data_IF_716618585588
#
_entry.id   IF_716618585588
#
_cell.length_a   1.000
_cell.length_b   1.000
_cell.length_c   1.000
_cell.angle_alpha   90.00
_cell.angle_beta   90.00
_cell.angle_gamma   90.00
#
_symmetry.space_group_name_H-M   'P 1'
#
loop_
_entity.id
_entity.type
_entity.pdbx_description
1 polymer ?
#
# COMPACT_ATOMS: atom_id res chain seq x y z
N UNK A 1 24.30 -33.16 0.26
CA UNK A 1 24.40 -31.94 -0.86
C UNK A 1 22.46 -31.51 -0.63
N UNK A 2 23.34 -30.26 -0.25
CA UNK A 2 22.23 -28.97 0.71
C UNK A 2 21.80 -28.47 -1.03
N UNK A 3 20.83 -28.67 -1.83
CA UNK A 3 20.36 -27.80 -3.17
C UNK A 3 20.09 -26.20 -2.09
N UNK A 4 20.37 -25.08 -2.74
CA UNK A 4 20.45 -24.27 -2.62
C UNK A 4 18.91 -23.93 -2.89
N UNK A 5 18.12 -23.99 -2.21
CA UNK A 5 16.62 -23.05 -2.65
C UNK A 5 17.12 -21.90 -3.23
N UNK A 6 17.36 -21.19 -4.66
CA UNK A 6 16.81 -20.02 -5.14
C UNK A 6 15.94 -19.58 -4.65
N UNK A 7 16.25 -18.47 -3.81
CA UNK A 7 14.93 -17.33 -3.42
C UNK A 7 14.74 -16.92 -4.56
N UNK A 8 13.88 -16.73 -5.80
CA UNK A 8 13.46 -16.39 -6.19
C UNK A 8 12.84 -14.56 -5.22
N UNK A 9 13.67 -13.60 -5.28
CA UNK A 9 13.06 -12.61 -4.91
C UNK A 9 11.67 -12.33 -5.69
N UNK A 10 10.84 -12.15 -4.28
CA UNK A 10 9.40 -11.88 -5.03
C UNK A 10 9.23 -10.97 -5.31
N UNK A 11 9.54 -9.61 -5.40
CA UNK A 11 9.22 -7.87 -5.84
C UNK A 11 11.00 -7.44 -5.44
N UNK A 12 11.44 -6.61 -7.19
CA UNK A 12 12.89 -6.85 -7.18
C UNK A 12 12.86 -5.09 -8.00
N UNK A 13 13.39 -3.70 -7.68
CA UNK A 13 13.25 -2.66 -7.92
C UNK A 13 14.59 -2.85 -8.51
N UNK A 14 15.42 -2.52 -9.55
CA UNK A 14 16.51 -2.07 -10.13
C UNK A 14 17.21 -1.21 -10.89
N UNK A 15 17.60 -0.29 -9.98
CA UNK A 15 18.38 1.27 -10.88
C UNK A 15 17.04 1.90 -11.52
N UNK A 16 15.97 2.03 -10.99
CA UNK A 16 15.16 2.37 -11.53
C UNK A 16 14.49 4.50 -11.52
N UNK A 17 14.77 4.54 -12.23
CA UNK A 17 14.01 6.31 -12.44
C UNK A 17 12.87 6.31 -13.22
N UNK A 18 11.87 7.48 -12.07
CA UNK A 18 11.17 7.79 -12.71
C UNK A 18 10.60 9.09 -12.13
N UNK A 19 10.20 9.63 -13.57
CA UNK A 19 9.65 11.37 -13.54
C UNK A 19 8.00 11.41 -13.64
N UNK A 20 7.35 12.60 -13.04
CA UNK A 20 5.98 12.47 -13.26
C UNK A 20 6.12 14.39 -13.48
N UNK A 21 6.01 14.41 -14.98
CA UNK A 21 5.72 15.79 -15.46
C UNK A 21 7.19 16.21 -15.54
N UNK A 22 8.06 17.91 -14.94
CA UNK A 22 9.28 17.73 -14.50
C UNK A 22 9.57 17.46 -13.36
N UNK A 23 8.96 16.68 -12.48
CA UNK A 23 9.61 16.27 -11.34
C UNK A 23 10.16 14.71 -10.85
N UNK A 24 11.35 14.83 -10.65
CA UNK A 24 12.00 13.24 -11.01
C UNK A 24 11.67 12.67 -9.10
N UNK A 25 10.92 11.52 -9.20
CA UNK A 25 10.22 10.67 -8.13
C UNK A 25 11.40 9.82 -7.74
N UNK A 26 11.88 9.19 -8.56
CA UNK A 26 13.18 8.12 -7.88
C UNK A 26 14.01 8.15 -9.06
N UNK A 27 15.50 8.40 -8.82
CA UNK A 27 16.82 8.57 -9.30
C UNK A 27 17.48 7.66 -8.61
N UNK A 28 17.62 6.55 -9.32
CA UNK A 28 18.20 5.04 -9.37
C UNK A 28 17.82 4.13 -8.13
N UNK A 29 16.73 4.73 -8.02
CA UNK A 29 16.28 3.24 -6.73
C UNK A 29 15.99 1.79 -7.14
N UNK A 30 17.13 1.63 -5.92
CA UNK A 30 16.83 0.03 -6.43
C UNK A 30 16.83 -0.80 -4.37
N UNK A 31 15.98 -1.49 -4.67
CA UNK A 31 15.14 -2.48 -3.60
C UNK A 31 15.35 -3.80 -3.72
N UNK A 32 15.18 -4.64 -2.91
CA UNK A 32 14.52 -5.86 -2.76
C UNK A 32 14.11 -6.43 -1.66
N UNK A 33 12.47 -6.52 -2.33
CA UNK A 33 11.22 -7.04 -1.07
C UNK A 33 11.19 -8.78 -0.86
N UNK A 34 11.65 -9.34 -0.28
CA UNK A 34 11.58 -10.31 0.47
C UNK A 34 10.55 -11.15 1.45
N UNK A 35 10.52 -10.21 2.27
CA UNK A 35 9.49 -10.21 3.67
C UNK A 35 8.10 -10.56 3.51
N UNK A 36 6.76 -11.33 4.05
CA UNK A 36 5.83 -11.58 4.19
C UNK A 36 5.14 -10.25 4.37
N UNK A 37 5.57 -9.46 5.42
CA UNK A 37 4.98 -7.89 5.93
C UNK A 37 6.07 -7.02 5.75
N UNK A 38 5.84 -5.91 4.99
CA UNK A 38 6.80 -5.39 4.70
C UNK A 38 6.16 -3.40 5.25
N UNK A 39 6.35 -2.59 6.13
CA UNK A 39 6.48 -1.17 6.12
C UNK A 39 6.70 -0.57 5.18
N UNK A 40 6.18 1.23 4.80
CA UNK A 40 6.96 1.82 3.89
C UNK A 40 6.32 2.93 4.44
N UNK A 41 7.28 3.74 4.87
CA UNK A 41 7.26 5.03 5.74
C UNK A 41 7.95 5.87 4.99
N UNK A 42 7.53 7.54 5.16
CA UNK A 42 7.73 8.90 4.92
C UNK A 42 6.97 9.78 4.69
N UNK A 43 7.10 10.83 4.51
CA UNK A 43 6.09 11.41 4.26
C UNK A 43 5.55 12.05 3.24
N UNK A 44 4.79 12.94 3.18
CA UNK A 44 3.51 13.07 1.65
C UNK A 44 4.67 13.34 0.67
N UNK A 45 4.23 13.02 -0.50
CA UNK A 45 5.11 13.40 -1.51
C UNK A 45 6.58 12.50 -2.00
N UNK A 46 6.86 11.70 -0.94
CA UNK A 46 8.02 10.61 -0.48
C UNK A 46 8.24 9.95 -1.51
N UNK A 47 7.36 9.63 -2.29
CA UNK A 47 7.18 8.46 -3.39
C UNK A 47 6.32 7.29 -3.55
N UNK A 48 5.52 7.17 -2.08
CA UNK A 48 5.31 5.93 -2.04
C UNK A 48 4.16 5.20 -2.63
N UNK A 49 3.18 6.16 -3.22
CA UNK A 49 1.91 5.72 -4.50
C UNK A 49 2.82 5.62 -5.54
N UNK A 50 3.59 6.47 -6.12
CA UNK A 50 4.59 6.25 -7.11
C UNK A 50 5.07 4.47 -6.96
N UNK A 51 5.81 4.08 -6.13
CA UNK A 51 6.20 2.93 -5.81
C UNK A 51 5.34 2.23 -6.45
N UNK A 52 4.11 2.24 -5.40
CA UNK A 52 2.83 0.98 -5.67
C UNK A 52 2.44 1.06 -7.21
N UNK A 53 2.35 2.26 -7.90
CA UNK A 53 1.95 2.30 -9.31
C UNK A 53 2.79 1.50 -10.28
N UNK A 54 4.17 1.77 -9.43
CA UNK A 54 5.21 1.23 -10.68
C UNK A 54 5.05 -0.63 -10.38
N UNK A 55 4.98 -0.80 -9.16
CA UNK A 55 4.80 -2.36 -9.12
C UNK A 55 3.77 -2.84 -9.48
N UNK A 56 2.58 -2.17 -9.57
CA UNK A 56 1.35 -2.71 -10.25
C UNK A 56 1.32 -2.44 -11.73
N UNK A 57 2.39 -1.73 -12.32
CA UNK A 57 2.73 -1.76 -13.86
C UNK A 57 1.66 -0.81 -14.34
N UNK A 58 1.17 -0.19 -13.74
CA UNK A 58 0.48 1.12 -13.88
C UNK A 58 1.09 2.81 -14.33
N UNK A 59 2.68 2.56 -14.01
CA UNK A 59 3.41 3.60 -14.58
C UNK A 59 4.78 2.53 -14.57
N UNK A 60 5.22 2.94 -15.57
CA UNK A 60 6.09 2.71 -16.28
C UNK A 60 7.92 3.72 -15.98
N UNK A 61 9.04 2.98 -15.52
CA UNK A 61 9.91 3.89 -15.47
C UNK A 61 10.79 4.21 -16.56
N UNK A 62 11.13 5.00 -16.77
CA UNK A 62 12.05 5.77 -17.85
C UNK A 62 13.05 5.28 -17.93
N UNK A 63 14.04 4.15 -17.00
CA UNK A 63 14.89 3.45 -16.81
C UNK A 63 14.58 2.88 -15.78
N UNK A 64 15.80 1.85 -15.70
CA UNK A 64 15.60 0.34 -15.02
C UNK A 64 14.50 -0.42 -14.75
N UNK A 65 14.46 -1.12 -14.04
CA UNK A 65 13.31 -2.85 -14.11
C UNK A 65 12.62 -2.60 -12.58
N UNK A 66 11.21 -3.11 -13.41
CA UNK A 66 10.55 -3.58 -11.98
C UNK A 66 10.12 -5.16 -12.10
N UNK A 67 10.83 -6.26 -11.26
CA UNK A 67 10.16 -7.54 -11.32
C UNK A 67 9.39 -7.86 -10.11
N UNK A 68 7.91 -8.42 -10.56
CA UNK A 68 7.59 -9.07 -9.42
C UNK A 68 7.25 -10.70 -9.46
N UNK A 69 7.81 -11.29 -8.70
CA UNK A 69 7.33 -13.23 -8.81
C UNK A 69 8.00 -13.57 -10.25
N UNK A 70 9.10 -12.72 -10.45
CA UNK A 70 9.89 -13.03 -11.89
C UNK A 70 8.95 -12.64 -13.25
N UNK A 71 8.10 -11.38 -13.00
CA UNK A 71 7.19 -11.20 -14.14
C UNK A 71 7.61 -9.33 -14.08
N UNK A 72 7.93 -8.84 -15.33
CA UNK A 72 7.93 -7.52 -15.40
C UNK A 72 6.72 -7.05 -15.32
N UNK A 73 6.88 -5.89 -14.46
CA UNK A 73 5.89 -5.35 -13.63
C UNK A 73 4.68 -4.67 -14.79
N UNK A 74 5.34 -4.25 -15.94
CA UNK A 74 4.69 -3.99 -17.26
C UNK A 74 3.81 -4.65 -18.19
N UNK A 75 3.86 -5.82 -17.51
CA UNK A 75 3.62 -7.07 -18.21
C UNK A 75 2.38 -7.90 -17.44
N UNK A 76 2.32 -7.76 -16.35
CA UNK A 76 1.70 -8.35 -15.43
C UNK A 76 0.52 -8.44 -15.98
N UNK A 77 -0.47 -7.18 -15.78
CA UNK A 77 -1.61 -7.27 -16.38
C UNK A 77 -2.04 -8.27 -17.84
N UNK A 78 -1.25 -8.09 -18.22
CA UNK A 78 -1.54 -9.11 -20.00
C UNK A 78 -0.82 -10.49 -19.38
N UNK A 79 0.21 -11.12 -18.51
CA UNK A 79 0.86 -12.03 -18.62
C UNK A 79 -0.06 -12.76 -17.41
N UNK A 80 -0.05 -12.31 -16.29
CA UNK A 80 -0.47 -12.95 -14.93
C UNK A 80 -1.55 -12.02 -14.31
N UNK A 81 -2.32 -11.42 -14.65
CA UNK A 81 -3.68 -10.63 -14.27
C UNK A 81 -3.92 -11.22 -13.02
N UNK A 82 -3.99 -9.86 -12.16
CA UNK A 82 -4.86 -10.31 -10.60
C UNK A 82 -3.35 -10.87 -9.77
N UNK A 83 -2.56 -10.85 -10.17
CA UNK A 83 -1.34 -11.28 -9.00
C UNK A 83 -0.99 -10.38 -8.02
N UNK A 84 -0.78 -8.96 -8.51
CA UNK A 84 -0.42 -8.39 -7.70
C UNK A 84 -2.49 -7.16 -7.29
N UNK A 85 -2.20 -7.06 -6.25
CA UNK A 85 -3.89 -6.44 -5.95
C UNK A 85 -3.28 -4.70 -5.02
N UNK A 86 -3.86 -3.96 -5.03
CA UNK A 86 -3.79 -2.61 -4.64
C UNK A 86 -4.97 -1.97 -3.87
N UNK A 87 -4.81 -1.70 -2.63
CA UNK A 87 -5.68 -0.79 -2.05
C UNK A 87 -5.88 0.05 -2.44
N UNK A 88 -6.80 1.70 -2.61
CA UNK A 88 -6.11 2.68 -2.04
C UNK A 88 -6.44 3.38 -1.47
N UNK A 89 -5.89 4.59 -0.63
CA UNK A 89 -6.32 5.53 0.27
C UNK A 89 -8.00 5.54 0.32
N UNK A 90 -8.35 6.29 0.20
CA UNK A 90 -9.98 6.13 -0.26
C UNK A 90 -10.70 5.01 -1.16
N UNK A 91 -11.67 4.63 -0.43
CA UNK A 91 -12.35 3.31 -0.59
C UNK A 91 -13.21 3.86 -1.70
N UNK A 92 -13.82 5.47 -1.89
CA UNK A 92 -14.33 5.32 -3.39
C UNK A 92 -13.88 5.97 -4.47
N UNK A 93 -12.27 5.75 -4.60
CA UNK A 93 -11.79 5.84 -5.50
C UNK A 93 -11.72 4.32 -5.94
N UNK A 94 -11.58 3.27 -5.42
CA UNK A 94 -11.34 1.89 -5.98
C UNK A 94 -13.07 1.12 -6.44
N UNK A 95 -14.08 1.57 -5.66
CA UNK A 95 -15.12 0.68 -5.74
C UNK A 95 -15.88 1.35 -6.87
N UNK A 96 -16.35 0.30 -8.02
CA UNK A 96 -16.92 0.56 -9.32
C UNK A 96 -18.37 -0.04 -9.21
N UNK A 97 -18.97 -0.84 -8.51
CA UNK A 97 -20.33 -1.30 -8.82
C UNK A 97 -21.32 -1.47 -7.46
N UNK A 98 -21.98 -1.18 -7.58
CA UNK A 98 -23.02 -0.46 -7.00
C UNK A 98 -23.71 -1.22 -5.39
N UNK A 99 -23.21 -2.64 -5.60
CA UNK A 99 -23.64 -3.81 -4.34
C UNK A 99 -22.31 -4.63 -4.34
N UNK A 100 -22.40 -5.17 -2.82
CA UNK A 100 -21.35 -5.55 -2.24
C UNK A 100 -20.79 -6.75 -3.17
N UNK A 101 -21.44 -7.42 -4.01
CA UNK A 101 -21.39 -9.01 -4.44
C UNK A 101 -20.63 -8.75 -5.92
N UNK A 102 -21.25 -7.74 -6.46
CA UNK A 102 -20.79 -7.28 -7.94
C UNK A 102 -19.47 -6.87 -7.41
N UNK A 103 -19.12 -5.92 -6.95
CA UNK A 103 -17.80 -5.41 -6.40
C UNK A 103 -16.91 -6.30 -6.05
N UNK A 104 -17.26 -7.32 -5.15
CA UNK A 104 -16.31 -8.56 -5.20
C UNK A 104 -16.16 -9.33 -6.48
N UNK A 105 -17.10 -9.50 -6.89
CA UNK A 105 -17.14 -10.24 -8.80
C UNK A 105 -16.51 -9.93 -9.19
N UNK A 106 -16.09 -7.97 -9.24
CA UNK A 106 -14.89 -7.67 -10.04
C UNK A 106 -13.63 -8.22 -9.76
N UNK A 107 -13.11 -8.65 -8.42
CA UNK A 107 -12.27 -9.48 -7.99
C UNK A 107 -11.64 -10.50 -8.78
N UNK A 108 -12.95 -11.30 -9.16
CA UNK A 108 -12.74 -12.52 -10.10
C UNK A 108 -12.64 -12.51 -11.87
N UNK A 109 -12.85 -11.12 -12.41
CA UNK A 109 -12.73 -11.22 -13.89
C UNK A 109 -11.41 -11.63 -14.78
N UNK A 110 -9.92 -11.73 -13.78
CA UNK A 110 -9.33 -12.66 -14.81
C UNK A 110 -9.54 -14.12 -14.72
N UNK A 111 -10.64 -14.93 -13.38
CA UNK A 111 -10.27 -16.11 -13.93
C UNK A 111 -11.51 -16.57 -15.03
N UNK A 112 -11.84 -15.85 -15.73
CA UNK A 112 -12.46 -16.25 -16.95
C UNK A 112 -13.96 -16.94 -16.54
N UNK A 113 -14.53 -16.36 -15.42
CA UNK A 113 -15.75 -16.91 -14.99
C UNK A 113 -16.73 -15.75 -15.34
N UNK A 114 -17.89 -16.79 -15.92
CA UNK A 114 -19.22 -15.63 -16.26
C UNK A 114 -19.53 -14.62 -14.96
N UNK A 115 -20.36 -14.11 -15.27
CA UNK A 115 -20.83 -12.75 -13.99
C UNK A 115 -21.54 -13.64 -13.13
N UNK A 116 -22.50 -14.52 -13.93
CA UNK A 116 -23.27 -14.82 -12.30
C UNK A 116 -22.41 -16.12 -11.69
N UNK A 117 -21.50 -16.62 -12.25
CA UNK A 117 -20.51 -17.71 -11.34
C UNK A 117 -19.62 -16.66 -10.92
N UNK A 118 -19.02 -15.48 -11.33
CA UNK A 118 -18.67 -14.35 -9.91
C UNK A 118 -19.25 -14.14 -9.09
N UNK A 119 -20.41 -13.81 -9.75
CA UNK A 119 -21.48 -13.46 -8.06
C UNK A 119 -21.79 -14.46 -7.21
N UNK A 120 -22.17 -15.42 -7.65
CA UNK A 120 -22.45 -16.81 -6.63
C UNK A 120 -21.26 -16.74 -6.19
N UNK A 121 -19.81 -16.97 -6.32
CA UNK A 121 -18.77 -17.20 -5.81
C UNK A 121 -18.51 -15.85 -4.78
N UNK A 122 -18.99 -14.99 -5.14
CA UNK A 122 -18.98 -13.90 -4.00
C UNK A 122 -19.64 -13.79 -2.71
N UNK A 123 -20.90 -14.61 -3.32
CA UNK A 123 -21.73 -14.90 -2.50
C UNK A 123 -21.48 -16.18 -1.07
N UNK A 124 -20.79 -16.88 -1.70
CA UNK A 124 -20.43 -18.40 -1.06
C UNK A 124 -18.78 -17.38 0.19
N UNK A 125 -18.03 -16.66 -0.74
CA UNK A 125 -16.97 -16.10 -0.10
C UNK A 125 -17.42 -15.15 1.25
N UNK A 126 -18.62 -14.47 1.38
CA UNK A 126 -19.38 -13.57 2.05
C UNK A 126 -20.14 -14.95 3.46
N UNK A 127 -20.28 -15.72 2.94
CA UNK A 127 -21.00 -16.57 3.59
C UNK A 127 -19.89 -17.54 4.61
N UNK A 128 -19.16 -17.81 3.97
CA UNK A 128 -17.87 -17.91 4.90
C UNK A 128 -17.37 -17.31 5.90
N UNK A 129 -17.33 -16.28 5.41
CA UNK A 129 -16.82 -15.54 6.49
C UNK A 129 -18.07 -14.24 7.66
N UNK A 130 -19.56 -15.05 7.52
CA UNK A 130 -20.57 -14.30 8.20
C UNK A 130 -21.22 -13.45 7.74
N UNK A 131 -20.94 -12.58 6.71
CA UNK A 131 -20.77 -11.52 5.94
C UNK A 131 -21.93 -12.06 4.88
N UNK A 132 -22.84 -13.25 4.48
CA UNK A 132 -24.07 -13.39 3.66
C UNK A 132 -24.61 -12.27 3.94
N UNK A 133 -25.30 -12.19 4.93
CA UNK A 133 -26.05 -10.79 4.43
C UNK A 133 -26.01 -9.03 3.95
N UNK A 134 -24.77 -9.20 3.52
CA UNK A 134 -23.83 -7.87 2.93
C UNK A 134 -24.32 -8.44 1.57
N UNK A 135 -24.30 -9.33 0.53
CA UNK A 135 -24.34 -9.83 -0.61
C UNK A 135 -24.43 -8.37 -1.48
N UNK A 136 -26.00 -8.26 -1.14
CA UNK A 136 -27.42 -7.56 -2.08
C UNK A 136 -27.49 -6.01 -1.41
N UNK A 137 -26.49 -5.56 -0.14
CA UNK A 137 -26.44 -4.19 -0.01
C UNK A 137 -25.93 -3.57 -1.11
N UNK A 138 -26.43 -2.91 -1.23
CA UNK A 138 -25.94 -1.23 -1.65
C UNK A 138 -24.63 -0.47 -1.23
N UNK A 139 -23.87 -0.57 -2.02
CA UNK A 139 -22.16 0.48 -1.48
C UNK A 139 -22.74 1.66 -0.75
N UNK A 140 -23.61 2.05 -1.49
CA UNK A 140 -23.79 3.71 -1.03
C UNK A 140 -24.49 3.84 0.25
N UNK A 141 -25.25 2.86 0.92
CA UNK A 141 -25.44 2.68 2.62
C UNK A 141 -24.49 1.99 3.42
N UNK A 142 -23.41 2.04 2.70
CA UNK A 142 -22.56 1.70 3.71
C UNK A 142 -21.83 3.03 4.41
N UNK A 143 -21.18 2.57 5.74
CA UNK A 143 -20.04 3.46 6.14
C UNK A 143 -18.74 3.44 5.39
N UNK A 144 -18.02 4.37 5.69
CA UNK A 144 -16.55 4.82 5.11
C UNK A 144 -15.57 3.02 5.31
N UNK A 145 -15.90 2.70 6.83
CA UNK A 145 -15.09 1.87 7.40
C UNK A 145 -16.02 0.51 6.39
N UNK A 146 -17.21 0.14 6.21
CA UNK A 146 -17.41 -0.70 5.86
C UNK A 146 -16.75 -0.82 4.01
N UNK A 147 -17.21 0.42 3.41
CA UNK A 147 -16.71 0.31 2.11
C UNK A 147 -14.84 -0.39 1.73
N UNK A 148 -14.73 0.47 3.22
CA UNK A 148 -12.69 -0.06 3.44
C UNK A 148 -12.87 -1.68 3.40
N UNK A 149 -13.48 -2.20 4.26
CA UNK A 149 -13.74 -3.84 3.94
C UNK A 149 -13.87 -4.52 3.19
N UNK A 150 -15.39 -3.89 2.41
CA UNK A 150 -15.73 -4.27 1.03
C UNK A 150 -14.51 -4.35 0.20
N UNK A 151 -13.77 -3.39 -0.31
CA UNK A 151 -12.14 -3.25 -0.97
C UNK A 151 -11.19 -4.37 -0.20
N UNK A 152 -11.04 -4.65 0.47
CA UNK A 152 -10.29 -5.69 1.30
C UNK A 152 -10.95 -7.09 0.98
N UNK A 153 -12.37 -7.01 1.10
CA UNK A 153 -12.68 -8.21 0.75
C UNK A 153 -12.59 -8.70 -0.75
N UNK A 154 -13.09 -7.74 -1.53
CA UNK A 154 -12.40 -7.49 -3.29
C UNK A 154 -11.31 -8.40 -3.42
N UNK A 155 -10.23 -7.75 -2.28
CA UNK A 155 -8.87 -8.36 -3.03
C UNK A 155 -8.32 -9.69 -2.69
N UNK A 156 -9.13 -9.73 -1.34
CA UNK A 156 -9.32 -11.58 -0.71
C UNK A 156 -9.90 -12.54 -1.82
N UNK A 157 -10.60 -11.93 -2.46
CA UNK A 157 -11.31 -13.01 -3.40
C UNK A 157 -10.71 -13.22 -4.72
N UNK A 158 -9.88 -12.49 -4.55
CA UNK A 158 -8.74 -12.70 -6.00
C UNK A 158 -8.41 -12.95 -5.80
N UNK A 159 -7.16 -13.10 -4.39
CA UNK A 159 -6.27 -13.78 -4.02
C UNK A 159 -4.85 -13.63 -4.79
N UNK A 160 -4.71 -12.58 -4.30
CA UNK A 160 -2.84 -12.26 -6.01
C UNK A 160 -2.34 -12.46 -4.78
N UNK A 161 -0.79 -12.68 -5.56
CA UNK A 161 0.39 -12.97 -4.44
C UNK A 161 1.12 -11.90 -3.96
N UNK A 162 0.62 -10.95 -4.34
CA UNK A 162 1.42 -9.80 -3.78
C UNK A 162 -0.30 -8.33 -3.19
N UNK A 163 -0.09 -7.82 -2.47
CA UNK A 163 -0.73 -6.67 -1.76
C UNK A 163 0.23 -5.71 -1.59
N UNK A 164 -1.11 -4.08 -2.11
CA UNK A 164 0.09 -3.16 -1.77
C UNK A 164 -1.30 -2.04 -1.44
N UNK A 165 -1.02 -1.90 -0.01
CA UNK A 165 -2.28 -1.36 0.87
C UNK A 165 -1.72 0.27 1.18
N UNK A 166 -1.91 0.70 0.45
CA UNK A 166 -1.82 2.76 0.80
C UNK A 166 -2.79 2.93 1.91
N UNK A 167 -2.26 3.56 2.74
CA UNK A 167 -2.86 3.93 4.14
C UNK A 167 -4.34 3.48 4.53
N UNK A 168 -4.02 1.88 4.19
CA UNK A 168 -5.11 1.05 4.67
C UNK A 168 -6.32 1.45 5.68
N UNK A 169 -5.67 1.88 6.44
CA UNK A 169 -6.18 2.43 8.17
C UNK A 169 -6.71 3.97 8.55
N UNK A 170 -6.71 5.04 7.18
CA UNK A 170 -6.76 6.34 7.74
C UNK A 170 -8.30 6.41 7.91
N UNK A 171 -9.23 5.59 7.49
CA UNK A 171 -10.74 5.42 6.97
C UNK A 171 -11.37 5.38 8.18
N UNK A 172 -10.41 4.26 8.93
CA UNK A 172 -11.07 3.15 9.83
C UNK A 172 -11.45 3.78 11.40
N UNK A 173 -12.10 3.25 12.12
CA UNK A 173 -12.09 3.69 13.97
C UNK A 173 -11.19 2.37 14.02
N UNK A 174 -11.11 2.15 15.52
CA UNK A 174 -10.37 1.90 16.07
C UNK A 174 -10.52 0.55 16.03
N UNK A 175 -12.04 -0.66 16.55
CA UNK A 175 -12.18 -1.97 16.29
C UNK A 175 -12.04 -1.98 14.04
N UNK A 176 -12.26 -1.45 13.76
CA UNK A 176 -11.78 -1.43 12.39
C UNK A 176 -10.39 -1.70 11.89
N UNK A 177 -9.84 -0.66 12.53
CA UNK A 177 -8.05 -1.14 12.49
C UNK A 177 -7.58 -1.98 13.18
N UNK A 178 -8.03 -2.75 14.03
CA UNK A 178 -7.86 -4.15 14.82
C UNK A 178 -8.18 -4.95 13.79
N UNK A 179 -9.28 -5.28 13.14
CA UNK A 179 -9.78 -6.07 12.62
C UNK A 179 -8.94 -6.66 11.41
N UNK A 180 -8.64 -5.42 10.53
CA UNK A 180 -7.72 -5.14 9.36
C UNK A 180 -6.31 -5.34 9.55
N UNK A 181 -6.09 -4.98 11.21
CA UNK A 181 -4.38 -5.56 11.10
C UNK A 181 -4.45 -7.54 11.68
N UNK A 182 -5.59 -7.48 12.04
CA UNK A 182 -5.62 -9.71 12.41
C UNK A 182 -5.61 -10.22 10.99
N UNK A 183 -6.10 -9.17 9.83
CA UNK A 183 -6.89 -9.86 8.89
C UNK A 183 -5.29 -9.88 7.64
N UNK A 184 -4.58 -8.64 8.08
CA UNK A 184 -2.74 -8.39 7.21
C UNK A 184 -2.32 -9.45 7.91
N UNK A 185 -1.73 -9.93 9.12
CA UNK A 185 -1.20 -10.77 10.08
C UNK A 185 -1.67 -12.02 9.72
N UNK A 186 -2.74 -12.36 9.42
CA UNK A 186 -3.24 -13.62 8.92
C UNK A 186 -3.18 -14.22 7.58
N UNK A 187 -2.79 -13.14 6.78
CA UNK A 187 -2.80 -13.32 4.88
C UNK A 187 -1.93 -14.71 4.83
N UNK A 188 -2.00 -14.96 3.81
CA UNK A 188 -0.91 -15.11 3.22
C UNK A 188 0.16 -14.97 2.37
N UNK A 189 -0.46 -14.00 1.43
CA UNK A 189 0.09 -12.89 0.63
C UNK A 189 1.36 -12.28 0.92
N UNK A 190 2.23 -11.82 0.15
CA UNK A 190 2.96 -10.29 0.60
C UNK A 190 2.50 -9.53 0.64
N UNK A 191 2.41 -8.98 1.82
CA UNK A 191 2.12 -7.64 2.00
C UNK A 191 2.95 -6.36 1.86
N UNK A 192 2.56 -5.56 1.54
CA UNK A 192 3.30 -3.98 2.01
C UNK A 192 2.08 -3.28 1.98
N UNK A 193 2.65 -2.42 2.92
CA UNK A 193 1.96 -1.04 3.90
C UNK A 193 2.44 -0.66 3.83
N UNK A 194 1.87 0.63 2.78
CA UNK A 194 2.13 2.49 3.20
C UNK A 194 1.43 3.10 4.30
N UNK A 195 2.12 3.83 4.98
CA UNK A 195 1.03 4.19 6.30
C UNK A 195 2.26 5.34 6.85
N UNK A 196 1.57 6.49 7.54
CA UNK A 196 1.69 7.39 8.73
C UNK A 196 1.53 6.87 9.78
N UNK A 197 0.40 5.79 10.25
CA UNK A 197 0.45 5.24 11.53
C UNK A 197 1.42 4.20 12.05
N UNK A 198 2.57 4.61 12.38
CA UNK A 198 3.82 4.08 12.72
C UNK A 198 3.71 2.83 13.56
N UNK A 199 2.41 2.81 14.13
CA UNK A 199 2.29 1.93 15.59
C UNK A 199 1.62 0.71 14.19
N UNK A 200 1.26 0.36 13.39
CA UNK A 200 0.62 -0.41 12.30
C UNK A 200 1.92 -1.04 11.63
N UNK A 201 3.03 -1.08 11.59
CA UNK A 201 4.61 -1.53 10.93
C UNK A 201 5.48 -1.51 11.93
N UNK A 202 5.30 -0.78 13.39
CA UNK A 202 6.47 -1.13 14.20
C UNK A 202 6.79 -2.12 13.93
N UNK A 203 5.90 -3.47 14.33
CA UNK A 203 6.36 -4.98 14.47
C UNK A 203 6.82 -5.48 13.41
N UNK A 204 6.69 -4.89 12.05
CA UNK A 204 7.23 -5.67 11.02
C UNK A 204 8.49 -5.68 11.42
N UNK A 205 8.95 -7.08 10.41
CA UNK A 205 10.53 -7.55 10.61
C UNK A 205 11.25 -6.62 9.51
N UNK A 206 10.77 -5.68 8.62
CA UNK A 206 10.89 -4.59 7.18
C UNK A 206 9.91 -3.39 7.53
N UNK A 207 10.98 -2.42 7.70
CA UNK A 207 10.62 -1.29 7.12
C UNK A 207 10.95 -0.33 6.90
N UNK A 208 10.73 0.40 5.40
CA UNK A 208 11.63 1.10 4.72
C UNK A 208 10.96 2.71 4.54
N UNK A 209 12.02 3.24 4.86
CA UNK A 209 11.59 5.15 5.24
C UNK A 209 11.89 5.73 4.36
N UNK A 210 11.04 6.16 2.68
CA UNK A 210 11.41 6.71 2.07
C UNK A 210 11.36 8.69 2.18
N UNK A 211 12.35 9.20 1.68
CA UNK A 211 12.34 10.71 1.46
C UNK A 211 12.65 11.02 0.21
N UNK A 212 11.92 11.65 -0.60
CA UNK A 212 12.17 12.69 -1.82
C UNK A 212 12.94 11.35 -2.74
N UNK A 213 12.16 10.31 -2.99
CA UNK A 213 12.23 9.10 -3.75
C UNK A 213 13.28 8.08 -3.37
N UNK A 214 14.22 8.43 -2.42
CA UNK A 214 15.21 7.31 -2.21
C UNK A 214 15.25 6.73 -0.41
N UNK A 215 15.62 5.61 -0.26
CA UNK A 215 15.95 4.75 0.81
C UNK A 215 16.57 5.51 1.83
N UNK A 216 15.93 6.43 2.63
CA UNK A 216 16.21 6.65 3.61
C UNK A 216 16.74 5.61 5.32
N UNK A 217 15.96 4.96 5.43
CA UNK A 217 16.37 3.92 6.09
C UNK A 217 15.67 2.94 5.85
N UNK A 218 16.50 1.50 5.98
CA UNK A 218 15.71 0.26 5.92
C UNK A 218 16.05 -0.94 6.81
N UNK A 219 15.24 -1.58 7.96
CA UNK A 219 15.40 -2.16 8.65
C UNK A 219 14.09 -2.51 9.32
N UNK A 220 14.65 -3.21 10.71
CA UNK A 220 13.26 -3.70 11.52
C UNK A 220 12.51 -2.14 11.92
N UNK A 221 11.05 -2.60 11.76
CA UNK A 221 10.60 -1.82 12.10
C UNK A 221 10.52 -0.72 13.30
N UNK A 222 10.61 -1.66 14.08
CA UNK A 222 11.33 -0.71 15.87
C UNK A 222 12.37 0.49 15.45
N UNK A 223 13.19 -0.05 14.30
CA UNK A 223 14.62 0.83 14.44
C UNK A 223 14.11 1.99 13.50
N UNK A 224 13.73 1.39 12.10
CA UNK A 224 13.23 2.53 11.20
C UNK A 224 12.35 3.72 11.70
N UNK A 225 11.03 2.88 12.24
CA UNK A 225 10.40 4.00 12.54
C UNK A 225 10.67 5.05 14.12
N UNK A 226 11.16 4.19 15.03
CA UNK A 226 12.00 5.06 16.00
C UNK A 226 13.02 6.74 14.95
N UNK A 227 14.30 6.12 14.13
CA UNK A 227 14.93 6.96 13.02
C UNK A 227 14.02 8.30 12.36
N UNK A 228 12.71 7.84 12.31
CA UNK A 228 11.57 8.77 11.61
C UNK A 228 11.27 9.32 12.18
N UNK A 229 10.95 9.17 13.65
CA UNK A 229 9.97 9.78 14.81
C UNK A 229 11.26 11.19 15.19
N UNK A 230 12.35 10.80 15.39
CA UNK A 230 13.31 11.29 15.95
C UNK A 230 13.42 12.49 14.91
N UNK A 231 13.54 12.37 13.41
CA UNK A 231 13.96 13.18 12.32
C UNK A 231 12.74 14.49 12.70
N UNK A 232 11.53 13.64 12.56
CA UNK A 232 9.99 14.36 12.30
C UNK A 232 10.83 15.44 13.70
N UNK A 233 10.90 15.11 14.94
CA UNK A 233 10.62 16.04 16.45
C UNK A 233 11.93 16.95 16.04
N UNK A 234 12.68 16.42 15.17
CA UNK A 234 14.11 17.30 15.22
C UNK A 234 13.84 18.72 14.13
N UNK A 235 12.74 18.38 12.91
CA UNK A 235 12.28 19.08 12.20
C UNK A 235 11.06 19.98 12.67
N UNK A 236 10.39 19.90 13.40
CA UNK A 236 9.82 20.28 14.32
C UNK A 236 10.20 21.60 15.02
N UNK A 237 11.15 20.85 15.70
CA UNK A 237 12.05 21.91 16.60
C UNK A 237 12.50 23.19 15.57
N UNK A 238 13.42 22.50 14.49
CA UNK A 238 13.70 23.50 13.95
C UNK A 238 13.03 25.11 13.01
N UNK A 239 11.54 24.41 12.71
CA UNK A 239 10.62 24.85 12.60
C UNK A 239 10.04 26.39 13.63
N UNK A 240 10.18 25.80 15.01
CA UNK A 240 9.65 26.65 15.62
C UNK A 240 10.30 27.50 16.34
N UNK A 241 11.99 27.54 16.52
CA UNK A 241 12.83 28.05 16.29
C UNK A 241 13.02 29.49 15.30
N UNK A 242 12.78 28.57 14.17
CA UNK A 242 13.32 29.93 12.77
C UNK A 242 11.75 30.82 13.15
N UNK A 243 10.41 30.16 13.65
CA UNK A 243 9.01 31.26 13.71
C UNK A 243 9.49 32.38 14.91
N UNK A 244 10.52 31.74 16.02
CA UNK A 244 10.66 32.77 16.71
C UNK A 244 11.15 33.56 16.75
N UNK A 245 12.95 33.40 15.69
CA UNK A 245 13.13 34.66 15.08
C UNK A 245 12.95 35.24 14.46
N UNK A 246 12.15 35.39 13.18
CA UNK A 246 11.27 36.05 12.73
C UNK A 246 9.90 36.92 13.42
N UNK A 247 9.77 36.55 14.66
CA UNK A 247 8.88 38.13 15.35
C UNK A 247 9.91 38.45 15.96
N UNK A 248 11.30 38.55 16.24
CA UNK A 248 11.84 39.23 17.02
C UNK A 248 12.19 40.50 16.13
N UNK A 249 12.60 39.73 14.68
CA UNK A 249 12.68 41.21 14.05
C UNK A 249 11.57 42.22 13.36
N UNK A 250 10.53 42.08 13.74
CA UNK A 250 9.26 42.97 13.68
C UNK A 250 9.08 44.09 14.98
N UNK A 251 10.20 43.64 16.20
CA UNK A 251 9.73 44.49 17.44
C UNK A 251 10.26 46.10 17.36
N UNK A 252 11.54 46.13 16.35
CA UNK A 252 11.74 46.97 16.31
C UNK A 252 11.66 48.24 15.48
N UNK A 253 10.78 49.49 15.35
CA UNK A 253 10.52 50.14 14.53
C UNK A 253 10.95 51.38 15.32
N UNK A 254 12.09 51.68 14.03
CA UNK A 254 13.37 52.59 14.23
C UNK A 254 12.83 53.67 14.84
N UNK A 255 13.54 54.39 15.96
CA UNK A 255 13.58 55.99 16.28
C UNK A 255 13.69 56.66 15.07
#
# INVERSE_FOLDING_TARGET
MHEKMNHVSHLRINDVTLHRGTCKVFDGLTIELNEPRIGLIGDNGAGKSSLFRMICGLDAPQSGTVVVRGFDAGQISTKRPGMVGMMFQNPDDQIIFPTVEEELALGLSPTGLSRRQAIAKSRVFLESRGLGHWSERAIGSLSQGQRQHVCWLALMIASPDVLLLDEPYASLDLPGQALLRTDIERASQQIIVATHLLDHVRHFERVLWLDKGQVRADGSGHQVCAAYQSDVAARAEQQALSFNDGLVDFAHPGN
#
